data_IF_857455959264
#
_entry.id   IF_857455959264
#
_cell.length_a   1.000
_cell.length_b   1.000
_cell.length_c   1.000
_cell.angle_alpha   90.00
_cell.angle_beta   90.00
_cell.angle_gamma   90.00
#
_symmetry.space_group_name_H-M   'P 1'
#
loop_
_entity.id
_entity.type
_entity.pdbx_description
1 polymer ?
#
# COMPACT_ATOMS: atom_id res chain seq x y z
N UNK A 1 -22.25 -51.94 60.16
CA UNK A 1 -23.17 -50.24 60.14
C UNK A 1 -22.22 -49.45 59.15
N UNK A 2 -20.65 -49.62 59.22
CA UNK A 2 -20.34 -48.39 58.34
C UNK A 2 -20.22 -49.06 57.12
N UNK A 3 -20.31 -50.30 56.54
CA UNK A 3 -19.82 -50.77 55.20
C UNK A 3 -21.33 -50.40 54.70
N UNK A 4 -22.71 -50.12 55.35
CA UNK A 4 -23.89 -49.78 54.83
C UNK A 4 -24.19 -48.50 54.19
N UNK A 5 -23.39 -47.57 55.38
CA UNK A 5 -23.55 -46.14 55.05
C UNK A 5 -22.21 -45.84 53.68
N UNK A 6 -21.60 -46.70 53.63
CA UNK A 6 -20.50 -46.26 52.74
C UNK A 6 -21.23 -46.93 51.28
N UNK A 7 -22.03 -47.79 51.10
CA UNK A 7 -22.99 -48.29 49.92
C UNK A 7 -23.80 -46.96 49.78
N UNK A 8 -24.04 -46.72 50.96
CA UNK A 8 -25.46 -45.98 50.70
C UNK A 8 -24.61 -44.53 49.52
N UNK A 9 -23.77 -44.03 50.26
CA UNK A 9 -22.92 -42.99 50.05
C UNK A 9 -22.54 -43.03 48.18
N UNK A 10 -22.05 -44.33 48.05
CA UNK A 10 -21.42 -44.69 46.71
C UNK A 10 -22.50 -44.52 46.06
N UNK A 11 -23.95 -45.50 46.26
CA UNK A 11 -24.70 -45.40 44.92
C UNK A 11 -25.42 -43.87 44.99
N UNK A 12 -24.91 -42.51 45.92
CA UNK A 12 -25.44 -41.55 45.60
C UNK A 12 -24.21 -40.70 44.59
N UNK A 13 -23.21 -40.76 45.38
CA UNK A 13 -22.18 -41.04 43.88
C UNK A 13 -22.25 -40.94 42.79
N UNK A 14 -22.67 -42.14 42.80
CA UNK A 14 -22.78 -42.93 41.30
C UNK A 14 -24.07 -42.40 40.35
N UNK A 15 -25.09 -41.37 41.02
CA UNK A 15 -26.13 -40.96 40.64
C UNK A 15 -25.78 -39.34 40.13
N UNK A 16 -24.92 -39.11 41.09
CA UNK A 16 -24.72 -37.40 40.48
C UNK A 16 -23.55 -37.58 39.23
N UNK A 17 -22.55 -38.96 39.27
CA UNK A 17 -21.49 -39.15 38.22
C UNK A 17 -22.04 -38.41 36.95
N UNK A 18 -23.18 -38.97 36.56
CA UNK A 18 -23.95 -38.65 35.33
C UNK A 18 -24.62 -37.30 34.92
N UNK A 19 -24.34 -36.50 36.28
CA UNK A 19 -25.21 -34.96 36.50
C UNK A 19 -23.44 -34.56 35.77
N UNK A 20 -22.69 -34.66 36.16
CA UNK A 20 -21.54 -33.99 36.44
C UNK A 20 -20.85 -34.14 35.17
N UNK A 21 -21.04 -35.34 34.24
CA UNK A 21 -21.03 -35.55 33.30
C UNK A 21 -21.37 -34.48 32.02
N UNK A 22 -23.08 -34.47 32.22
CA UNK A 22 -23.32 -33.38 31.98
C UNK A 22 -23.31 -31.94 31.76
N UNK A 23 -22.55 -31.80 32.90
CA UNK A 23 -21.87 -30.13 33.05
C UNK A 23 -20.75 -30.15 32.45
N UNK A 24 -20.16 -31.11 32.54
CA UNK A 24 -18.96 -30.88 31.27
C UNK A 24 -19.16 -30.99 29.76
N UNK A 25 -19.65 -31.62 29.49
CA UNK A 25 -20.34 -31.75 28.36
C UNK A 25 -20.94 -30.32 27.91
N UNK A 26 -21.72 -29.37 28.57
CA UNK A 26 -22.33 -28.23 28.42
C UNK A 26 -21.31 -27.26 28.75
N UNK A 27 -19.95 -27.61 29.22
CA UNK A 27 -19.20 -26.51 29.00
C UNK A 27 -18.02 -26.47 27.95
N UNK A 28 -17.79 -27.99 27.60
CA UNK A 28 -17.40 -28.29 26.34
C UNK A 28 -18.19 -27.85 24.86
N UNK A 29 -19.18 -27.89 25.20
CA UNK A 29 -20.39 -26.97 23.97
C UNK A 29 -20.29 -25.77 23.59
N UNK A 30 -20.23 -25.12 24.76
CA UNK A 30 -19.92 -23.52 25.32
C UNK A 30 -18.77 -23.58 24.55
N UNK A 31 -17.24 -23.80 25.10
CA UNK A 31 -16.62 -23.36 24.30
C UNK A 31 -16.20 -23.96 22.77
N UNK A 32 -16.66 -24.76 22.34
CA UNK A 32 -16.75 -25.38 20.53
C UNK A 32 -17.57 -23.99 19.95
N UNK A 33 -18.66 -23.74 20.55
CA UNK A 33 -19.27 -22.63 20.46
C UNK A 33 -18.64 -21.64 20.09
N UNK A 34 -18.03 -20.70 21.37
CA UNK A 34 -17.42 -19.95 22.13
C UNK A 34 -16.16 -19.75 20.18
N UNK A 35 -15.02 -20.60 20.33
CA UNK A 35 -14.00 -21.15 19.04
C UNK A 35 -14.89 -20.90 17.74
N UNK A 36 -15.85 -21.58 17.60
CA UNK A 36 -16.36 -21.34 16.30
C UNK A 36 -17.30 -19.78 16.19
N UNK A 37 -17.65 -19.11 16.79
CA UNK A 37 -17.49 -17.31 16.75
C UNK A 37 -16.30 -16.67 16.55
N UNK A 38 -15.96 -17.02 17.39
CA UNK A 38 -13.99 -16.40 17.43
C UNK A 38 -13.36 -16.54 16.16
N UNK A 39 -13.26 -18.21 15.93
CA UNK A 39 -13.29 -18.62 14.23
C UNK A 39 -13.69 -17.04 13.16
N UNK A 40 -15.29 -17.47 13.30
CA UNK A 40 -16.13 -16.29 12.44
C UNK A 40 -15.45 -14.78 12.24
N UNK A 41 -15.29 -14.48 13.70
CA UNK A 41 -15.41 -13.32 14.08
C UNK A 41 -13.95 -12.66 12.99
N UNK A 42 -12.60 -13.50 13.39
CA UNK A 42 -11.46 -13.62 12.77
C UNK A 42 -11.35 -13.47 11.43
N UNK A 43 -12.28 -14.24 10.29
CA UNK A 43 -12.29 -14.23 8.99
C UNK A 43 -13.21 -13.12 8.42
N UNK A 44 -13.83 -12.69 9.55
CA UNK A 44 -14.96 -11.28 9.09
C UNK A 44 -14.06 -10.13 9.25
N UNK A 45 -13.31 -10.04 10.42
CA UNK A 45 -11.98 -9.19 10.75
C UNK A 45 -10.81 -8.98 9.48
N UNK A 46 -10.24 -10.46 8.97
CA UNK A 46 -9.74 -10.23 7.78
C UNK A 46 -10.20 -9.97 6.50
N UNK A 47 -11.47 -10.21 6.40
CA UNK A 47 -12.38 -9.75 5.28
C UNK A 47 -12.23 -7.86 5.13
N UNK A 48 -12.49 -7.62 6.59
CA UNK A 48 -12.86 -6.36 6.73
C UNK A 48 -11.58 -5.51 6.44
N UNK A 49 -10.59 -5.93 7.08
CA UNK A 49 -8.93 -5.06 6.83
C UNK A 49 -8.65 -5.20 5.11
N UNK A 50 -9.11 -6.20 4.65
CA UNK A 50 -8.71 -6.68 3.23
C UNK A 50 -9.27 -5.17 2.40
N UNK A 51 -10.80 -5.76 2.44
CA UNK A 51 -11.50 -4.31 2.01
C UNK A 51 -11.34 -3.09 2.32
N UNK A 52 -10.63 -2.65 3.56
CA UNK A 52 -10.15 -1.28 3.89
C UNK A 52 -8.85 -0.85 3.07
N UNK A 53 -7.79 -2.14 3.13
CA UNK A 53 -6.61 -1.87 2.25
C UNK A 53 -7.19 -1.68 0.80
N UNK A 54 -7.82 -2.17 -0.47
CA UNK A 54 -8.28 -2.02 -1.37
C UNK A 54 -9.02 -0.91 -1.87
N UNK A 55 -9.81 -0.31 -0.69
CA UNK A 55 -10.38 1.28 -0.53
C UNK A 55 -9.18 2.79 -0.79
N UNK A 56 -8.44 1.91 0.17
CA UNK A 56 -7.23 3.13 0.52
C UNK A 56 -6.34 2.98 -0.41
N UNK A 57 -5.94 1.90 -1.39
CA UNK A 57 -5.32 1.94 -2.35
C UNK A 57 -6.08 2.24 -3.41
N UNK A 58 -7.44 2.17 -3.82
CA UNK A 58 -8.21 2.92 -4.70
C UNK A 58 -8.35 4.39 -4.78
N UNK A 59 -8.68 4.43 -3.40
CA UNK A 59 -8.70 5.99 -3.06
C UNK A 59 -7.51 7.24 -3.09
N UNK A 60 -5.97 6.44 -2.84
CA UNK A 60 -5.52 7.06 -2.87
C UNK A 60 -4.56 7.09 -4.75
N UNK A 61 -4.79 6.26 -5.36
CA UNK A 61 -5.32 6.54 -6.95
C UNK A 61 -6.07 7.40 -7.59
N UNK A 62 -7.09 7.57 -7.02
CA UNK A 62 -8.30 8.80 -7.80
C UNK A 62 -8.15 9.58 -7.26
N UNK A 63 -7.41 10.15 -6.25
CA UNK A 63 -6.71 11.73 -5.68
C UNK A 63 -5.65 11.97 -6.21
N UNK A 64 -4.49 11.15 -7.11
CA UNK A 64 -3.74 11.09 -7.82
C UNK A 64 -4.14 11.74 -9.46
N UNK A 65 -5.41 10.67 -9.63
CA UNK A 65 -5.72 11.17 -11.00
C UNK A 65 -6.70 12.17 -11.09
N UNK A 66 -7.85 12.56 -10.17
CA UNK A 66 -7.59 13.73 -10.12
C UNK A 66 -7.24 15.00 -9.82
N UNK A 67 -6.15 14.91 -9.32
CA UNK A 67 -4.97 15.93 -9.33
C UNK A 67 -4.67 16.25 -10.35
N UNK A 68 -4.23 15.24 -11.52
CA UNK A 68 -3.89 15.25 -12.70
C UNK A 68 -4.48 15.94 -13.58
N UNK A 69 -6.08 15.54 -13.68
CA UNK A 69 -6.79 16.38 -14.24
C UNK A 69 -7.35 17.63 -14.01
N UNK A 70 -6.95 18.10 -12.56
CA UNK A 70 -7.18 19.38 -12.31
C UNK A 70 -5.70 20.25 -12.76
N UNK A 71 -4.44 19.40 -12.65
CA UNK A 71 -3.47 20.08 -13.21
C UNK A 71 -3.73 20.29 -15.30
N UNK A 72 -4.22 19.42 -15.74
CA UNK A 72 -4.22 19.24 -16.90
C UNK A 72 -5.47 20.27 -17.17
N UNK A 73 -6.55 20.66 -17.03
CA UNK A 73 -7.36 22.00 -17.19
C UNK A 73 -6.76 23.19 -16.79
N UNK A 74 -5.78 22.91 -15.52
CA UNK A 74 -5.46 24.44 -15.53
C UNK A 74 -4.26 24.86 -16.85
N UNK A 75 -3.37 23.72 -17.10
CA UNK A 75 -2.82 23.66 -17.80
C UNK A 75 -3.22 24.18 -19.62
N UNK A 76 -4.52 23.64 -19.81
CA UNK A 76 -5.18 23.78 -20.80
C UNK A 76 -5.66 25.23 -20.96
N UNK A 77 -6.07 26.02 -19.91
CA UNK A 77 -6.34 27.49 -19.85
C UNK A 77 -4.89 28.36 -20.09
N UNK A 78 -3.89 28.20 -20.12
CA UNK A 78 -2.28 28.63 -20.36
C UNK A 78 -2.05 28.80 -21.70
N UNK A 79 -2.29 27.59 -22.73
CA UNK A 79 -2.15 27.29 -23.88
C UNK A 79 -2.97 27.98 -24.86
N UNK A 80 -3.86 28.90 -24.65
CA UNK A 80 -4.68 29.60 -25.52
C UNK A 80 -3.23 31.05 -26.11
N UNK A 81 -3.21 30.54 -27.68
CA UNK A 81 -2.81 31.52 -28.35
C UNK A 81 -3.15 32.96 -28.00
N UNK A 82 -2.51 33.82 -27.55
CA UNK A 82 -2.82 35.52 -27.48
C UNK A 82 -2.63 36.13 -28.65
N UNK A 83 -2.61 35.25 -29.96
CA UNK A 83 -2.18 35.96 -31.32
C UNK A 83 -1.26 36.70 -31.87
N UNK A 84 0.15 36.73 -30.89
CA UNK A 84 0.79 37.56 -31.26
C UNK A 84 2.24 36.24 -31.06
N UNK A 85 3.09 36.61 -31.97
CA UNK A 85 3.87 35.38 -32.90
C UNK A 85 4.85 34.98 -31.79
N UNK A 86 5.53 36.44 -31.14
CA UNK A 86 6.65 36.30 -30.53
C UNK A 86 6.27 35.54 -29.09
N UNK A 87 4.90 36.10 -28.64
CA UNK A 87 4.70 35.88 -27.06
C UNK A 87 4.56 34.11 -27.13
N UNK A 88 3.45 33.83 -28.27
CA UNK A 88 2.97 32.45 -28.60
C UNK A 88 4.13 31.76 -28.86
N UNK A 89 5.56 31.96 -29.68
CA UNK A 89 6.62 31.23 -29.03
C UNK A 89 7.47 31.09 -28.09
N UNK A 90 7.21 32.18 -27.22
CA UNK A 90 7.30 32.05 -25.83
C UNK A 90 6.76 30.67 -24.99
N UNK A 91 5.84 31.31 -24.91
CA UNK A 91 4.91 29.97 -24.31
C UNK A 91 5.12 28.71 -24.75
N UNK A 92 5.35 28.62 -25.89
CA UNK A 92 5.89 27.05 -26.32
C UNK A 92 6.66 26.67 -26.18
N UNK A 93 8.14 27.60 -26.27
CA UNK A 93 9.32 27.00 -25.76
C UNK A 93 9.62 27.04 -24.09
N UNK A 94 8.31 27.93 -22.83
CA UNK A 94 8.67 27.80 -21.53
C UNK A 94 8.58 26.41 -21.29
N UNK A 95 7.73 25.55 -21.64
CA UNK A 95 7.40 24.17 -21.44
C UNK A 95 8.84 23.49 -21.87
N UNK A 96 9.22 23.31 -23.01
CA UNK A 96 10.22 22.46 -23.28
C UNK A 96 11.47 23.08 -21.83
N UNK A 97 11.76 24.42 -22.28
CA UNK A 97 12.97 25.11 -21.74
C UNK A 97 12.66 24.36 -19.92
N UNK A 98 11.76 24.52 -19.88
CA UNK A 98 11.84 24.55 -17.62
C UNK A 98 12.03 23.11 -17.61
N UNK A 99 11.59 21.81 -18.37
CA UNK A 99 11.73 20.64 -18.71
C UNK A 99 13.15 20.23 -18.67
N UNK A 100 13.71 20.88 -19.66
CA UNK A 100 15.44 20.51 -19.66
C UNK A 100 16.05 21.19 -18.57
N UNK A 101 16.07 22.60 -17.95
CA UNK A 101 16.26 23.09 -16.83
C UNK A 101 16.46 21.88 -15.67
N UNK A 102 15.36 21.73 -15.40
CA UNK A 102 14.93 20.74 -14.05
C UNK A 102 16.16 19.21 -14.46
N UNK A 103 15.28 18.68 -16.01
CA UNK A 103 16.51 17.85 -15.89
C UNK A 103 18.40 17.98 -15.90
N UNK A 104 18.99 19.00 -16.43
CA UNK A 104 20.29 19.71 -16.25
C UNK A 104 20.50 19.76 -14.49
N UNK A 105 19.50 20.56 -13.64
CA UNK A 105 19.78 20.48 -12.58
C UNK A 105 19.84 18.89 -11.80
N UNK A 106 19.13 18.18 -11.80
CA UNK A 106 19.03 16.96 -11.72
C UNK A 106 20.47 15.98 -11.78
N UNK A 107 20.68 16.19 -13.35
CA UNK A 107 21.79 15.64 -13.48
C UNK A 107 23.14 16.33 -13.17
N UNK A 108 23.21 17.86 -12.15
CA UNK A 108 23.99 18.12 -12.10
C UNK A 108 24.55 17.83 -10.30
N UNK A 109 22.82 17.80 -9.89
CA UNK A 109 22.79 17.29 -8.59
C UNK A 109 23.98 15.87 -7.95
N UNK A 110 23.33 15.23 -9.04
CA UNK A 110 24.04 13.83 -8.91
C UNK A 110 25.43 13.41 -9.39
N UNK A 111 25.77 14.59 -10.27
CA UNK A 111 26.88 14.92 -10.57
C UNK A 111 27.70 15.56 -9.75
N UNK A 112 27.44 16.14 -8.84
CA UNK A 112 28.39 16.77 -7.55
C UNK A 112 28.43 15.37 -6.47
N UNK A 113 27.21 14.73 -6.47
CA UNK A 113 27.13 13.94 -5.39
C UNK A 113 28.04 12.48 -5.82
N UNK A 114 28.16 12.37 -6.63
CA UNK A 114 29.40 11.33 -7.45
C UNK A 114 31.25 11.99 -7.24
N UNK A 115 31.19 13.53 -6.81
CA UNK A 115 32.12 14.20 -7.32
C UNK A 115 32.58 14.33 -5.18
N UNK A 116 31.90 13.93 -4.56
CA UNK A 116 32.03 14.22 -3.06
C UNK A 116 32.23 12.75 -3.05
N UNK A 117 31.38 11.77 -3.30
CA UNK A 117 31.95 10.37 -2.84
C UNK A 117 33.05 10.05 -3.30
N UNK A 118 33.68 10.71 -4.53
CA UNK A 118 34.33 10.36 -5.24
C UNK A 118 35.60 10.79 -3.65
N UNK A 119 35.60 12.39 -3.48
CA UNK A 119 36.60 12.75 -2.41
C UNK A 119 36.52 12.24 -1.60
N UNK A 120 35.85 11.40 -0.74
CA UNK A 120 35.80 10.54 0.59
C UNK A 120 36.07 9.43 0.39
N UNK A 121 36.84 8.90 -0.90
CA UNK A 121 37.57 7.74 -0.62
C UNK A 121 37.08 6.86 -1.10
N UNK A 122 35.39 7.57 -1.59
CA UNK A 122 34.23 6.19 -2.34
C UNK A 122 34.54 5.37 -3.63
N UNK A 123 35.28 3.98 -3.91
CA UNK A 123 35.24 3.97 -5.51
C UNK A 123 34.70 4.58 -6.05
N UNK A 124 34.82 4.81 -7.20
CA UNK A 124 33.73 5.05 -8.55
C UNK A 124 32.65 4.12 -8.73
N UNK A 125 32.95 2.99 -8.62
CA UNK A 125 32.03 2.10 -8.68
C UNK A 125 30.93 1.53 -7.81
N UNK A 126 31.48 1.61 -6.57
CA UNK A 126 30.94 1.71 -5.81
C UNK A 126 29.91 2.82 -5.25
N UNK A 127 30.42 4.26 -5.58
CA UNK A 127 29.44 6.09 -5.75
C UNK A 127 27.95 5.87 -6.46
N UNK A 128 28.43 5.61 -7.53
CA UNK A 128 27.16 4.98 -8.86
C UNK A 128 26.31 4.16 -8.31
N UNK A 129 26.22 2.87 -7.49
CA UNK A 129 25.44 2.13 -6.87
C UNK A 129 24.98 2.43 -5.38
N UNK A 130 26.00 3.60 -4.75
CA UNK A 130 25.25 4.28 -3.96
C UNK A 130 24.00 5.19 -4.10
N UNK A 131 24.56 6.36 -5.16
CA UNK A 131 24.18 7.45 -5.96
C UNK A 131 22.74 6.94 -6.63
N UNK A 132 22.16 5.73 -6.58
CA UNK A 132 21.53 5.10 -7.79
C UNK A 132 20.42 4.31 -6.49
N UNK A 133 19.83 5.70 -6.20
CA UNK A 133 19.09 4.94 -4.97
C UNK A 133 17.22 4.24 -5.42
N UNK A 134 16.06 4.11 -4.30
CA UNK A 134 14.85 3.62 -4.73
C UNK A 134 14.42 4.92 -5.59
N UNK A 135 14.78 6.09 -5.55
CA UNK A 135 13.70 7.31 -5.83
C UNK A 135 14.23 7.41 -7.26
N UNK A 136 15.57 7.10 -8.39
CA UNK A 136 15.98 7.10 -9.03
C UNK A 136 15.18 5.86 -9.87
N UNK A 137 14.44 4.65 -9.14
CA UNK A 137 14.06 3.32 -9.75
C UNK A 137 13.29 3.91 -10.09
N UNK A 138 11.87 4.66 -8.60
CA UNK A 138 10.82 5.28 -8.83
C UNK A 138 10.52 6.04 -10.21
N UNK A 139 11.31 6.99 -10.34
CA UNK A 139 11.43 7.69 -11.65
C UNK A 139 11.52 6.76 -13.04
N UNK A 140 12.31 6.38 -12.96
CA UNK A 140 12.67 5.38 -13.89
C UNK A 140 11.87 4.31 -14.05
N UNK A 141 10.90 4.04 -13.07
CA UNK A 141 9.86 3.07 -13.60
C UNK A 141 8.47 3.73 -14.03
N UNK A 142 8.55 4.93 -13.37
CA UNK A 142 7.52 5.87 -13.99
C UNK A 142 7.38 6.11 -15.45
N UNK A 143 8.65 6.25 -15.47
CA UNK A 143 8.82 7.01 -17.31
C UNK A 143 8.33 5.28 -18.14
N UNK A 144 9.10 4.56 -17.43
CA UNK A 144 8.29 3.08 -18.06
C UNK A 144 6.87 2.94 -17.87
N UNK A 145 6.31 3.06 -17.06
CA UNK A 145 4.98 3.17 -17.34
C UNK A 145 4.05 4.14 -18.02
N UNK A 146 4.83 5.26 -18.09
CA UNK A 146 4.44 6.55 -18.96
C UNK A 146 4.10 5.88 -20.66
N UNK A 147 5.67 5.65 -21.13
CA UNK A 147 6.28 5.23 -22.28
C UNK A 147 5.68 3.77 -22.76
N UNK A 148 5.35 2.74 -21.95
CA UNK A 148 4.78 1.74 -22.09
C UNK A 148 3.31 1.41 -21.09
N UNK A 149 2.93 2.01 -21.12
CA UNK A 149 1.13 1.10 -20.16
C UNK A 149 0.22 2.77 -20.70
N UNK A 150 0.51 3.73 -20.17
CA UNK A 150 0.27 5.05 -20.67
C UNK A 150 -0.40 5.11 -22.00
N UNK A 151 0.54 5.17 -23.27
CA UNK A 151 0.26 4.83 -24.42
C UNK A 151 -0.69 3.84 -25.13
N UNK A 152 -1.16 2.45 -24.00
CA UNK A 152 -1.50 2.08 -24.12
C UNK A 152 -3.12 1.85 -24.57
N UNK A 153 -3.33 3.06 -23.08
CA UNK A 153 -4.53 3.57 -23.12
C UNK A 153 -4.71 4.53 -24.34
N UNK A 154 -4.01 5.47 -24.26
CA UNK A 154 -4.07 6.73 -25.24
C UNK A 154 -4.51 5.84 -26.95
N UNK A 155 -4.91 4.88 -27.26
CA UNK A 155 -4.89 4.26 -28.30
C UNK A 155 -6.52 3.68 -28.58
N UNK A 156 -7.47 3.81 -27.27
CA UNK A 156 -8.70 3.52 -27.14
C UNK A 156 -9.75 4.79 -27.04
N UNK A 157 -9.40 5.40 -28.12
CA UNK A 157 -10.22 6.39 -28.75
C UNK A 157 -10.47 6.21 -30.27
#
# INVERSE_FOLDING_TARGET
MILSLLSMLGGGLLRLMPELFGFLHKKTDNAHELAMLERQFQLEQTRAASQQALVEYQGGVEQALALLDAQKAALQGQMQPLGIWWADALNFLVRPLATYYVLLMYGLAKLAMFVVALQSGIGGWEAILRIYDAEDRAILSGILAFWFVGRVFDKQK
#
